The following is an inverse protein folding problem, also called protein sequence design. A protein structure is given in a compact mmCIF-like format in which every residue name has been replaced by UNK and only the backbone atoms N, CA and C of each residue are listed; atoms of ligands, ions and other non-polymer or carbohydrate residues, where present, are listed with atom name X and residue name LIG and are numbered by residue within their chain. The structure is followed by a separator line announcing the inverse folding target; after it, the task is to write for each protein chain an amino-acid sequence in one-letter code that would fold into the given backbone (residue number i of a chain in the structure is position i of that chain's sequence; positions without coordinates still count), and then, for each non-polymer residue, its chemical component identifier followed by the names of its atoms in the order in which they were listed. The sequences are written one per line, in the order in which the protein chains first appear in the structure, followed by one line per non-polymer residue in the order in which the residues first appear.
data_IF_107256292253
#
_entry.id   IF_107256292253
#
_cell.length_a   1.000
_cell.length_b   1.000
_cell.length_c   1.000
_cell.angle_alpha   90.00
_cell.angle_beta   90.00
_cell.angle_gamma   90.00
#
_symmetry.space_group_name_H-M   'P 1'
#
loop_
_entity.id
_entity.type
_entity.pdbx_description
1 polymer ?
#
# COMPACT_ATOMS: atom_id res chain seq x y z
N UNK A 1 -8.99 -33.43 2.09
CA UNK A 1 -9.72 -32.42 1.59
C UNK A 1 -10.43 -31.65 3.05
N UNK A 2 -10.62 -32.34 4.67
CA UNK A 2 -11.35 -31.93 5.25
C UNK A 2 -9.81 -31.40 6.57
N UNK A 3 -8.72 -32.31 6.44
CA UNK A 3 -7.58 -31.43 7.56
C UNK A 3 -7.14 -30.24 6.80
N UNK A 4 -7.27 -29.70 5.77
CA UNK A 4 -7.19 -28.22 5.21
C UNK A 4 -7.70 -27.24 5.67
N UNK A 5 -9.43 -27.43 5.91
CA UNK A 5 -10.12 -26.77 6.26
C UNK A 5 -10.45 -26.68 7.80
N UNK A 6 -9.96 -28.28 8.41
CA UNK A 6 -9.57 -28.25 10.03
C UNK A 6 -8.52 -27.15 10.68
N UNK A 7 -7.27 -26.73 9.70
CA UNK A 7 -6.29 -26.34 10.08
C UNK A 7 -6.78 -24.41 10.02
N UNK A 8 -7.36 -24.13 9.10
CA UNK A 8 -8.18 -23.10 8.49
C UNK A 8 -8.89 -22.47 9.77
N UNK A 9 -9.44 -23.46 10.28
CA UNK A 9 -10.46 -22.87 11.48
C UNK A 9 -9.80 -22.60 12.80
N UNK A 10 -8.81 -22.82 13.11
CA UNK A 10 -8.10 -22.72 14.23
C UNK A 10 -7.17 -21.56 13.83
N UNK A 11 -7.26 -20.46 12.76
CA UNK A 11 -6.67 -19.05 12.97
C UNK A 11 -7.47 -17.92 12.77
N UNK A 12 -7.47 -17.13 13.21
CA UNK A 12 -8.22 -16.48 13.42
C UNK A 12 -8.34 -15.85 12.24
N UNK A 13 -9.72 -15.16 12.15
CA UNK A 13 -10.62 -15.16 10.22
C UNK A 13 -9.65 -13.19 9.89
N UNK A 14 -9.57 -12.54 10.85
CA UNK A 14 -8.36 -11.36 10.65
C UNK A 14 -7.16 -12.13 10.29
N UNK A 15 -6.54 -12.60 10.65
CA UNK A 15 -5.13 -12.95 9.86
C UNK A 15 -5.26 -13.66 8.71
N UNK A 16 -6.37 -14.27 8.58
CA UNK A 16 -6.66 -15.26 7.15
C UNK A 16 -6.38 -14.23 5.80
N UNK A 17 -7.56 -12.88 6.40
CA UNK A 17 -7.66 -11.76 5.57
C UNK A 17 -6.77 -10.65 5.35
N UNK A 18 -5.85 -10.38 6.56
CA UNK A 18 -4.80 -9.63 6.20
C UNK A 18 -3.77 -10.28 5.49
N UNK A 19 -2.95 -11.77 5.55
CA UNK A 19 -2.30 -12.67 4.87
C UNK A 19 -2.76 -12.35 3.21
N UNK A 20 -3.71 -13.19 3.30
CA UNK A 20 -4.52 -13.10 1.51
C UNK A 20 -4.34 -11.69 1.00
N UNK A 21 -4.99 -10.60 1.90
CA UNK A 21 -4.18 -9.52 0.91
C UNK A 21 -3.35 -8.92 0.99
N UNK A 22 -2.09 -8.77 1.70
CA UNK A 22 -0.80 -8.61 2.16
C UNK A 22 -0.33 -9.74 0.70
N UNK A 23 -0.43 -10.84 0.69
CA UNK A 23 0.20 -11.36 -0.38
C UNK A 23 -0.59 -11.18 -1.79
N UNK A 24 -1.92 -10.66 -2.00
CA UNK A 24 -2.04 -10.18 -2.98
C UNK A 24 -1.52 -8.90 -3.60
N UNK A 25 -1.09 -7.88 -2.68
CA UNK A 25 -0.56 -7.03 -2.37
C UNK A 25 0.89 -6.81 -3.41
N UNK A 26 1.62 -7.48 -2.49
CA UNK A 26 3.07 -7.99 -2.83
C UNK A 26 3.00 -8.54 -4.59
N UNK A 27 2.09 -9.43 -4.56
CA UNK A 27 1.89 -9.77 -6.33
C UNK A 27 1.74 -8.62 -7.03
N UNK A 28 0.78 -8.00 -6.69
CA UNK A 28 0.00 -6.95 -7.07
C UNK A 28 1.03 -5.80 -7.57
N UNK A 29 2.40 -5.40 -6.51
CA UNK A 29 3.29 -4.44 -6.55
C UNK A 29 4.19 -5.22 -7.44
N UNK A 30 4.37 -6.51 -7.35
CA UNK A 30 5.75 -7.02 -7.66
C UNK A 30 4.76 -7.00 -9.71
N UNK A 31 3.99 -7.20 -10.18
CA UNK A 31 3.32 -7.20 -11.40
C UNK A 31 3.84 -5.44 -11.64
N UNK A 32 3.57 -4.91 -11.13
CA UNK A 32 3.49 -3.51 -11.53
C UNK A 32 4.56 -2.96 -11.60
N UNK A 33 5.73 -3.15 -10.98
CA UNK A 33 7.25 -3.31 -11.02
C UNK A 33 7.91 -3.88 -12.08
N UNK A 34 7.47 -4.88 -12.74
CA UNK A 34 7.48 -5.46 -13.34
C UNK A 34 6.94 -4.65 -14.87
N UNK A 35 6.14 -4.14 -14.69
CA UNK A 35 5.69 -3.56 -16.31
C UNK A 35 5.87 -2.07 -16.04
N UNK A 36 6.02 -1.26 -14.79
CA UNK A 36 6.78 -0.12 -15.03
C UNK A 36 8.52 -0.10 -15.51
N UNK A 37 9.18 -1.14 -15.43
CA UNK A 37 10.34 -1.26 -15.63
C UNK A 37 10.84 -0.58 -17.31
N UNK A 38 9.64 -0.94 -17.91
CA UNK A 38 9.88 -0.17 -19.76
C UNK A 38 9.29 1.44 -19.81
N UNK A 39 9.01 2.08 -18.65
CA UNK A 39 9.06 3.73 -18.63
C UNK A 39 10.55 4.03 -18.23
N UNK A 40 10.46 5.69 -18.48
CA UNK A 40 11.78 6.17 -17.90
C UNK A 40 11.58 5.76 -16.42
N UNK A 41 12.95 5.73 -15.52
CA UNK A 41 12.68 5.42 -14.24
C UNK A 41 12.58 6.12 -13.39
N UNK A 42 12.24 7.50 -13.39
CA UNK A 42 11.34 8.59 -12.24
C UNK A 42 10.10 8.43 -12.73
N UNK A 43 9.46 8.35 -13.68
CA UNK A 43 7.83 7.94 -13.74
C UNK A 43 7.97 6.44 -12.85
N UNK A 44 8.53 5.68 -13.86
CA UNK A 44 8.27 3.86 -13.19
C UNK A 44 8.00 4.13 -11.38
N UNK A 45 9.20 4.48 -11.00
CA UNK A 45 9.56 4.81 -9.15
C UNK A 45 7.88 5.85 -8.47
N UNK A 46 7.52 6.68 -9.56
CA UNK A 46 6.61 7.67 -9.03
C UNK A 46 4.84 6.63 -8.92
N UNK A 47 4.97 5.91 -10.12
CA UNK A 47 3.62 5.17 -10.53
C UNK A 47 3.76 3.95 -9.33
N UNK A 48 5.19 3.24 -9.13
CA UNK A 48 5.39 2.36 -8.15
C UNK A 48 4.64 2.62 -6.68
N UNK A 49 5.23 4.26 -6.60
CA UNK A 49 5.23 4.45 -5.13
C UNK A 49 3.31 4.72 -5.11
N UNK A 50 2.63 5.11 -6.16
CA UNK A 50 1.26 5.40 -6.10
C UNK A 50 0.81 4.35 -5.52
N UNK A 51 0.95 3.12 -6.45
CA UNK A 51 0.33 2.01 -6.37
C UNK A 51 0.53 1.57 -4.59
N UNK A 52 1.88 1.04 -4.55
CA UNK A 52 2.16 0.99 -3.16
C UNK A 52 1.52 1.92 -2.03
N UNK A 53 1.42 3.15 -2.05
CA UNK A 53 0.41 3.61 -0.93
C UNK A 53 -1.02 3.17 -1.43
N UNK A 54 -1.48 3.27 -2.05
CA UNK A 54 -2.88 2.51 -2.26
C UNK A 54 -3.05 1.24 -1.27
N UNK A 55 -2.42 0.73 -1.41
CA UNK A 55 -2.36 -1.25 -1.54
C UNK A 55 -2.01 -1.37 0.05
N UNK A 56 -0.47 -0.53 0.45
CA UNK A 56 -0.15 -0.57 2.15
C UNK A 56 -0.36 0.32 2.82
N UNK A 57 -0.79 1.38 2.44
CA UNK A 57 -1.20 2.53 3.49
C UNK A 57 -2.05 1.77 4.87
N UNK A 58 -1.83 1.32 6.03
CA UNK A 58 -2.58 1.12 6.86
C UNK A 58 -3.87 1.91 7.30
N UNK A 59 -4.65 1.54 7.59
CA UNK A 59 -5.86 2.51 8.70
C UNK A 59 -6.60 1.12 9.55
N UNK A 60 -7.54 1.45 10.21
CA UNK A 60 -8.22 0.74 10.89
C UNK A 60 -9.87 1.08 10.46
N UNK A 61 -10.45 -0.35 10.06
CA UNK A 61 -11.49 0.00 9.27
C UNK A 61 -12.92 0.11 10.49
N UNK A 62 -14.10 0.48 10.01
CA UNK A 62 -15.12 0.87 10.65
C UNK A 62 -15.79 -0.10 11.00
N UNK A 63 -16.85 0.02 12.21
CA UNK A 63 -17.70 -0.96 12.65
C UNK A 63 -17.04 -2.19 13.82
N UNK A 64 -18.66 -2.99 14.56
CA UNK A 64 -18.42 -3.23 15.43
C UNK A 64 -17.06 -4.92 15.16
N UNK A 65 -16.58 -4.97 14.09
CA UNK A 65 -15.08 -5.54 13.63
C UNK A 65 -14.33 -4.99 13.19
N UNK A 66 -13.93 -3.57 13.43
CA UNK A 66 -12.89 -2.94 13.41
C UNK A 66 -11.70 -4.12 13.68
N UNK A 67 -10.61 -3.57 12.47
CA UNK A 67 -10.11 -4.57 12.37
C UNK A 67 -8.53 -3.62 11.67
N UNK A 68 -6.69 -4.29 11.24
CA UNK A 68 -6.46 -3.43 10.36
C UNK A 68 -6.74 -3.80 8.80
N UNK A 69 -7.04 -2.75 8.18
CA UNK A 69 -7.11 -2.54 6.49
C UNK A 69 -6.60 -1.60 5.79
N UNK A 70 -6.43 -1.73 4.88
CA UNK A 70 -5.47 -0.76 3.90
C UNK A 70 -6.58 0.05 3.93
N UNK A 71 -5.95 1.96 3.64
CA UNK A 71 -6.91 3.39 3.85
C UNK A 71 -7.36 3.25 2.89
N UNK A 72 -7.55 2.14 1.46
CA UNK A 72 -8.40 2.19 0.30
C UNK A 72 -10.04 1.49 0.82
N UNK A 73 -9.74 0.78 1.56
CA UNK A 73 -11.20 -0.18 2.29
C UNK A 73 -11.87 1.36 2.50
N UNK A 74 -11.19 1.77 3.61
CA UNK A 74 -12.05 3.22 4.39
C UNK A 74 -12.37 3.93 3.70
N UNK A 75 -11.78 4.73 2.29
CA UNK A 75 -12.04 5.94 1.35
C UNK A 75 -13.06 5.61 0.42
N UNK A 76 -13.13 4.36 0.19
CA UNK A 76 -14.05 3.57 -0.51
C UNK A 76 -15.50 3.47 0.04
N UNK A 77 -15.34 3.26 1.49
CA UNK A 77 -16.41 3.19 2.22
C UNK A 77 -17.38 4.52 2.55
N UNK A 78 -16.34 5.10 2.60
CA UNK A 78 -16.44 6.54 2.78
C UNK A 78 -17.19 7.38 1.14
N UNK A 79 -16.96 7.01 0.56
CA UNK A 79 -17.63 7.62 -0.69
C UNK A 79 -18.86 6.85 -0.91
N UNK A 80 -19.18 5.58 -0.33
CA UNK A 80 -20.24 5.13 -0.85
C UNK A 80 -21.23 5.44 0.50
N UNK A 81 -20.40 5.40 1.51
CA UNK A 81 -22.04 5.87 2.40
C UNK A 81 -22.22 7.62 2.61
N UNK A 82 -21.32 8.39 1.65
CA UNK A 82 -21.37 10.11 2.02
C UNK A 82 -20.57 10.43 3.00
N UNK A 83 -19.70 9.47 3.65
CA UNK A 83 -19.30 10.68 4.66
C UNK A 83 -17.75 11.09 4.99
N UNK A 84 -18.03 12.38 4.86
CA UNK A 84 -16.80 13.23 4.40
C UNK A 84 -15.88 13.10 5.40
N UNK A 85 -15.75 13.46 6.97
CA UNK A 85 -14.65 12.81 7.45
C UNK A 85 -13.99 11.93 7.22
N UNK A 86 -14.82 10.62 7.43
CA UNK A 86 -14.20 9.01 6.60
C UNK A 86 -13.39 9.06 5.21
N UNK A 87 -13.84 10.19 4.36
CA UNK A 87 -13.13 10.27 3.11
C UNK A 87 -11.89 11.13 3.43
N UNK A 88 -12.01 11.95 4.44
CA UNK A 88 -10.77 12.73 4.45
C UNK A 88 -9.64 12.21 5.20
N UNK A 89 -9.85 11.92 6.56
CA UNK A 89 -8.90 10.94 7.07
C UNK A 89 -8.21 9.80 6.17
N UNK A 90 -8.74 8.83 5.72
CA UNK A 90 -8.58 7.66 4.48
C UNK A 90 -7.63 8.53 3.22
N UNK A 91 -7.91 9.13 2.74
CA UNK A 91 -6.85 10.77 1.64
C UNK A 91 -5.64 10.73 2.26
N UNK A 92 -6.11 11.75 3.41
CA UNK A 92 -4.97 12.33 3.88
C UNK A 92 -3.89 11.23 4.30
N UNK A 93 -4.08 10.08 4.93
CA UNK A 93 -3.36 8.96 5.16
C UNK A 93 -2.53 8.35 3.65
N UNK A 94 -3.10 8.85 3.02
CA UNK A 94 -2.76 7.73 1.48
C UNK A 94 -1.66 9.27 1.14
N UNK A 95 -2.26 10.16 1.35
CA UNK A 95 -1.21 11.46 0.63
C UNK A 95 -0.17 11.59 1.44
N UNK A 96 -0.19 11.30 3.04
CA UNK A 96 1.13 11.31 3.68
C UNK A 96 1.63 10.45 3.37
N UNK A 97 1.82 9.22 2.99
CA UNK A 97 2.67 7.81 2.52
C UNK A 97 3.25 8.14 1.27
N UNK A 98 2.45 9.07 0.15
CA UNK A 98 2.85 9.52 -0.98
C UNK A 98 3.66 11.16 -0.70
N UNK A 99 3.45 10.90 0.51
CA UNK A 99 4.75 12.22 0.19
C UNK A 99 5.80 11.97 0.72
N UNK A 100 5.87 11.14 1.86
CA UNK A 100 7.33 10.08 2.83
C UNK A 100 7.41 9.94 1.50
N UNK A 101 7.15 8.85 0.86
CA UNK A 101 8.17 8.03 -0.05
C UNK A 101 9.07 9.28 -1.19
N UNK A 102 7.97 10.27 -1.69
CA UNK A 102 8.32 11.18 -2.29
C UNK A 102 9.93 12.23 -2.05
N UNK A 103 10.05 12.03 -0.75
CA UNK A 103 10.87 12.93 0.02
C UNK A 103 12.02 11.99 0.57
N UNK A 104 11.48 10.91 0.73
CA UNK A 104 12.91 9.78 0.82
C UNK A 104 13.40 9.42 -0.76
N UNK A 105 12.50 9.51 -1.86
CA UNK A 105 13.18 8.74 -3.00
C UNK A 105 13.93 10.31 -3.20
N UNK A 106 13.65 11.68 -3.08
CA UNK A 106 14.68 12.50 -3.58
C UNK A 106 15.86 12.70 -2.47
N UNK A 107 15.91 12.25 -1.54
CA UNK A 107 16.66 12.30 -0.73
C UNK A 107 17.70 11.24 -1.21
N UNK A 108 17.45 10.23 -1.39
CA UNK A 108 18.16 9.38 -2.15
C UNK A 108 18.51 9.59 -3.96
N UNK A 109 18.04 9.86 -4.24
CA UNK A 109 17.92 10.39 -5.99
C UNK A 109 19.53 11.40 -5.70
N UNK A 110 19.22 12.41 -4.83
CA UNK A 110 20.30 13.61 -4.30
C UNK A 110 21.91 12.82 -3.58
N UNK A 111 21.61 11.34 -3.24
CA UNK A 111 22.49 10.77 -2.40
C UNK A 111 23.51 9.97 -3.54
N UNK A 112 22.66 9.56 -4.20
CA UNK A 112 23.45 8.66 -5.04
C UNK A 112 24.30 9.70 -6.47
N UNK A 113 23.40 10.81 -6.86
CA UNK A 113 24.06 11.26 -7.60
C UNK A 113 25.54 12.32 -7.20
N UNK A 114 25.34 12.69 -5.84
CA UNK A 114 26.85 12.78 -5.66
C UNK A 114 27.62 11.61 -4.95
N UNK A 115 26.87 10.68 -4.97
CA UNK A 115 28.36 9.82 -4.66
C UNK A 115 28.77 9.46 -6.01
N UNK A 116 28.28 9.28 -6.89
CA UNK A 116 28.10 9.50 -8.33
C UNK A 116 29.77 9.70 -9.08
N UNK A 117 29.37 11.08 -8.68
CA UNK A 117 30.47 12.52 -8.62
C UNK A 117 31.60 12.89 -7.96
N UNK A 118 31.82 11.45 -6.70
CA UNK A 118 32.77 11.88 -5.86
C UNK A 118 33.49 10.61 -6.62
N UNK A 119 33.45 9.38 -7.19
CA UNK A 119 33.84 8.13 -7.67
C UNK A 119 34.68 8.61 -9.32
N UNK A 120 34.72 10.04 -9.92
CA UNK A 120 35.08 10.50 -11.15
C UNK A 120 36.54 11.49 -11.04
#
# INVERSE_FOLDING_TARGET
MNQLFSFLDVIPEGVIALTAYGIGAIIALWCWWRLMRRLPTTFGAISWLIVFAILVTPTVSEGPNASVAPAIFGLLFGILTKDSPLIWSNLSLILFVVGLGLVIGYCWSKYSTNKSMRSI
#
